data_IF_557234817831
#
_entry.id   IF_557234817831
#
_cell.length_a   1.000
_cell.length_b   1.000
_cell.length_c   1.000
_cell.angle_alpha   90.00
_cell.angle_beta   90.00
_cell.angle_gamma   90.00
#
_symmetry.space_group_name_H-M   'P 1'
#
loop_
_entity.id
_entity.type
_entity.pdbx_description
1 polymer ?
#
# COMPACT_ATOMS: atom_id res chain seq x y z
N UNK A 1 -6.14 -6.56 2.49
CA UNK A 1 -7.15 -7.29 3.26
C UNK A 1 -6.16 -8.29 4.21
N UNK A 2 -6.50 -8.14 5.54
CA UNK A 2 -5.95 -8.96 6.30
C UNK A 2 -7.29 -9.98 6.85
N UNK A 3 -6.22 -11.37 7.00
CA UNK A 3 -7.21 -12.36 7.68
C UNK A 3 -6.06 -12.43 9.18
N UNK A 4 -7.53 -13.14 10.01
CA UNK A 4 -6.46 -13.77 11.40
C UNK A 4 -7.02 -14.93 11.30
N UNK A 5 -6.00 -15.85 11.56
CA UNK A 5 -6.23 -17.14 12.17
C UNK A 5 -6.53 -17.31 14.03
N UNK A 6 -8.24 -17.64 14.02
CA UNK A 6 -8.63 -17.73 15.83
C UNK A 6 -9.06 -18.80 15.75
N UNK A 7 -8.38 -19.11 17.59
CA UNK A 7 -9.18 -20.36 17.61
C UNK A 7 -10.74 -20.16 18.73
N UNK A 8 -11.66 -20.72 18.34
CA UNK A 8 -13.08 -20.60 18.32
C UNK A 8 -12.92 -21.40 19.77
N UNK A 9 -14.42 -21.35 20.52
CA UNK A 9 -14.53 -21.79 21.60
C UNK A 9 -14.61 -23.35 22.09
N UNK A 10 -14.74 -24.05 20.24
CA UNK A 10 -14.68 -25.59 20.56
C UNK A 10 -13.59 -26.00 19.96
N UNK A 11 -12.19 -25.13 20.05
CA UNK A 11 -11.01 -25.16 19.65
C UNK A 11 -10.42 -25.59 18.12
N UNK A 12 -12.05 -24.93 17.47
CA UNK A 12 -11.63 -25.38 15.89
C UNK A 12 -11.24 -23.96 15.40
N UNK A 13 -9.66 -23.95 14.23
CA UNK A 13 -8.97 -22.46 13.88
C UNK A 13 -10.09 -22.39 12.91
N UNK A 14 -10.85 -20.97 13.29
CA UNK A 14 -11.35 -20.02 12.07
C UNK A 14 -10.58 -18.68 11.67
N UNK A 15 -10.75 -18.82 10.32
CA UNK A 15 -10.15 -17.86 9.56
C UNK A 15 -11.15 -16.47 9.60
N UNK A 16 -10.33 -15.04 9.71
CA UNK A 16 -11.47 -14.18 10.11
C UNK A 16 -10.95 -12.95 9.09
N UNK A 17 -11.48 -12.20 8.22
CA UNK A 17 -11.40 -11.31 7.87
C UNK A 17 -11.21 -9.90 8.43
N UNK A 18 -10.39 -8.99 9.16
CA UNK A 18 -10.60 -8.21 10.02
C UNK A 18 -11.31 -6.89 9.56
N UNK A 19 -11.81 -6.62 8.09
CA UNK A 19 -12.61 -5.62 7.98
C UNK A 19 -13.93 -5.62 8.05
N UNK A 20 -14.52 -7.25 8.48
CA UNK A 20 -15.39 -7.72 8.48
C UNK A 20 -16.23 -7.88 9.99
N UNK A 21 -14.90 -7.55 10.89
CA UNK A 21 -15.48 -7.08 12.49
C UNK A 21 -16.48 -6.25 12.55
N UNK A 22 -17.49 -5.95 13.43
CA UNK A 22 -18.21 -5.04 13.02
C UNK A 22 -18.13 -4.74 14.89
N UNK A 23 -18.15 -5.56 16.28
CA UNK A 23 -17.81 -5.24 17.15
C UNK A 23 -17.00 -6.42 18.04
N UNK A 24 -16.52 -6.11 19.46
CA UNK A 24 -15.69 -6.75 19.76
C UNK A 24 -16.46 -6.42 21.21
N UNK A 25 -16.93 -7.52 21.73
CA UNK A 25 -17.23 -7.83 23.11
C UNK A 25 -16.47 -8.90 24.32
N UNK A 26 -16.00 -8.04 25.12
CA UNK A 26 -15.52 -9.00 26.26
C UNK A 26 -16.58 -9.64 27.21
N UNK A 27 -15.73 -11.23 27.39
CA UNK A 27 -17.12 -11.65 28.56
C UNK A 27 -16.43 -12.75 29.10
N UNK A 28 -16.43 -12.68 30.87
CA UNK A 28 -15.59 -13.45 31.32
C UNK A 28 -15.17 -12.47 32.09
N UNK A 29 -14.77 -12.18 33.38
CA UNK A 29 -13.90 -11.15 33.78
C UNK A 29 -14.15 -10.33 35.53
N UNK A 30 -15.59 -10.74 35.61
CA UNK A 30 -16.01 -9.73 36.71
C UNK A 30 -16.40 -10.42 38.22
N UNK A 31 -15.59 -11.69 37.84
CA UNK A 31 -16.24 -12.86 39.02
C UNK A 31 -14.48 -13.56 39.34
N UNK A 32 -13.73 -14.07 40.26
CA UNK A 32 -12.64 -14.84 40.34
C UNK A 32 -13.31 -15.79 40.11
N UNK A 33 -12.61 -17.06 38.90
CA UNK A 33 -12.91 -18.23 38.58
C UNK A 33 -14.16 -18.10 37.15
N UNK A 34 -14.44 -16.72 36.34
CA UNK A 34 -14.76 -16.48 34.92
C UNK A 34 -13.56 -16.59 33.98
N UNK A 35 -13.44 -17.73 33.10
CA UNK A 35 -12.68 -17.32 32.05
C UNK A 35 -12.97 -16.17 31.00
N UNK A 36 -11.63 -15.47 31.22
CA UNK A 36 -11.87 -14.34 30.27
C UNK A 36 -11.90 -14.52 28.68
N UNK A 37 -12.46 -13.99 27.83
CA UNK A 37 -12.74 -14.25 26.52
C UNK A 37 -13.75 -13.08 25.97
N UNK A 38 -13.20 -13.32 24.26
CA UNK A 38 -13.93 -11.97 23.24
C UNK A 38 -15.75 -12.75 22.39
N UNK A 39 -16.48 -12.21 22.48
CA UNK A 39 -17.15 -12.44 21.45
C UNK A 39 -16.81 -11.35 20.40
N UNK A 40 -16.51 -11.88 18.89
CA UNK A 40 -16.66 -10.97 17.79
C UNK A 40 -17.50 -11.26 16.72
N UNK A 41 -18.35 -9.60 16.74
CA UNK A 41 -19.29 -9.76 15.78
C UNK A 41 -18.77 -9.55 14.55
N UNK A 42 -19.64 -10.08 12.86
CA UNK A 42 -19.58 -9.84 11.63
C UNK A 42 -20.71 -9.41 11.23
N UNK A 43 -21.21 -7.97 10.57
CA UNK A 43 -22.00 -7.84 9.91
C UNK A 43 -23.34 -8.28 11.03
N UNK A 44 -24.62 -8.50 10.87
CA UNK A 44 -25.42 -8.14 11.25
C UNK A 44 -26.18 -9.73 12.12
N UNK A 45 -25.57 -10.71 11.49
CA UNK A 45 -25.87 -11.95 11.64
C UNK A 45 -24.97 -13.55 12.33
N UNK A 46 -23.63 -12.50 12.37
CA UNK A 46 -22.63 -13.67 12.94
C UNK A 46 -21.79 -13.15 13.46
N UNK A 47 -21.45 -14.02 14.63
CA UNK A 47 -20.35 -13.99 15.25
C UNK A 47 -19.27 -15.33 15.56
N UNK A 48 -18.27 -15.23 16.33
CA UNK A 48 -17.52 -16.03 16.95
C UNK A 48 -17.16 -15.89 18.07
N UNK A 49 -16.50 -16.87 18.98
CA UNK A 49 -16.59 -17.12 20.41
C UNK A 49 -15.13 -17.32 20.62
N UNK A 50 -14.48 -16.75 21.16
CA UNK A 50 -12.73 -16.87 21.45
C UNK A 50 -12.86 -16.78 22.97
N UNK A 51 -11.72 -17.52 23.56
CA UNK A 51 -11.22 -17.80 24.87
C UNK A 51 -9.96 -16.67 24.70
N UNK A 52 -9.71 -16.26 23.78
CA UNK A 52 -8.78 -14.84 23.62
C UNK A 52 -8.78 -13.90 24.48
N UNK A 53 -7.71 -13.00 25.37
CA UNK A 53 -8.56 -11.71 25.85
C UNK A 53 -8.69 -11.26 24.95
N UNK A 54 -9.18 -10.07 25.22
CA UNK A 54 -9.73 -8.86 23.86
C UNK A 54 -8.15 -8.15 23.83
N UNK A 55 -7.12 -7.76 24.77
CA UNK A 55 -5.60 -6.83 24.51
C UNK A 55 -5.49 -7.53 23.75
N UNK A 56 -5.26 -9.55 23.44
CA UNK A 56 -4.32 -10.14 22.52
C UNK A 56 -4.57 -9.63 21.78
N UNK A 57 -6.52 -10.12 21.29
CA UNK A 57 -6.87 -9.99 20.27
C UNK A 57 -6.75 -9.01 19.32
N UNK A 58 -6.38 -7.21 20.18
CA UNK A 58 -6.25 -6.36 19.35
C UNK A 58 -4.60 -5.69 19.25
N UNK A 59 -3.97 -6.90 19.83
CA UNK A 59 -2.66 -6.17 19.29
C UNK A 59 -2.24 -7.77 18.37
N UNK A 60 -2.56 -8.90 17.98
CA UNK A 60 -2.88 -9.37 16.52
C UNK A 60 -3.75 -8.57 15.53
N UNK A 61 -4.64 -8.27 16.08
CA UNK A 61 -5.45 -7.09 14.46
C UNK A 61 -4.47 -6.09 13.86
N UNK A 62 -3.77 -5.57 15.31
CA UNK A 62 -2.41 -4.29 15.11
C UNK A 62 -1.42 -4.88 14.29
N UNK A 63 -0.84 -5.79 14.58
CA UNK A 63 0.33 -6.48 13.79
C UNK A 63 0.04 -6.97 12.67
N UNK A 64 -1.04 -7.44 12.30
CA UNK A 64 -1.70 -8.03 10.87
C UNK A 64 -1.56 -6.72 10.01
N UNK A 65 -2.84 -5.28 10.54
CA UNK A 65 -2.90 -4.55 9.95
C UNK A 65 -1.30 -3.82 9.31
N UNK A 66 -0.20 -3.74 10.35
CA UNK A 66 0.87 -3.46 10.45
C UNK A 66 1.65 -4.18 8.69
N UNK A 67 1.48 -5.53 9.03
CA UNK A 67 2.28 -6.22 8.12
C UNK A 67 1.95 -5.98 6.51
N UNK A 68 0.49 -6.19 6.53
CA UNK A 68 -0.29 -5.56 5.40
C UNK A 68 0.63 -4.04 4.69
N UNK A 69 0.36 -3.17 5.44
CA UNK A 69 0.94 -1.47 5.38
C UNK A 69 2.37 -1.87 5.02
N UNK A 70 3.14 -2.48 5.61
CA UNK A 70 4.66 -2.63 5.26
C UNK A 70 4.86 -3.72 4.08
N UNK A 71 4.39 -4.19 3.78
CA UNK A 71 4.37 -4.64 2.37
C UNK A 71 3.81 -4.49 1.09
N UNK A 72 2.66 -3.21 1.41
CA UNK A 72 2.43 -2.54 -0.20
C UNK A 72 3.14 -1.66 0.09
N UNK A 73 3.52 -1.17 1.43
CA UNK A 73 4.70 0.09 1.04
C UNK A 73 6.42 -0.81 0.49
N UNK A 74 6.79 -1.67 0.51
CA UNK A 74 7.48 -2.11 -0.15
C UNK A 74 7.43 -2.48 -1.70
N UNK A 75 6.45 -3.13 -1.71
CA UNK A 75 6.14 -2.90 -3.57
C UNK A 75 5.98 -1.07 -4.36
N UNK A 76 5.52 -0.61 -3.31
CA UNK A 76 5.69 1.00 -3.52
C UNK A 76 7.12 1.77 -3.92
N UNK A 77 8.14 0.91 -2.42
CA UNK A 77 9.11 1.24 -3.01
C UNK A 77 10.00 0.50 -4.10
N UNK A 78 9.84 -0.52 -4.63
CA UNK A 78 10.41 -1.30 -5.80
C UNK A 78 9.98 -0.82 -6.88
N UNK A 79 8.91 0.21 -6.97
CA UNK A 79 8.25 0.82 -8.53
C UNK A 79 9.33 2.33 -8.58
N UNK A 80 9.28 2.72 -7.24
CA UNK A 80 9.67 4.11 -7.24
C UNK A 80 11.38 3.76 -7.86
N UNK A 81 12.00 2.95 -7.09
CA UNK A 81 13.15 2.40 -7.33
C UNK A 81 13.69 2.05 -9.21
N UNK A 82 12.59 1.09 -9.62
CA UNK A 82 12.67 1.20 -10.97
C UNK A 82 12.51 2.04 -11.81
N UNK A 83 11.57 3.12 -11.30
CA UNK A 83 11.27 4.69 -11.71
C UNK A 83 12.60 5.38 -12.24
N UNK A 84 13.14 5.76 -10.71
CA UNK A 84 14.95 6.48 -10.32
C UNK A 84 15.74 5.85 -11.52
N UNK A 85 15.92 4.71 -11.61
CA UNK A 85 16.73 3.82 -12.03
C UNK A 85 16.49 4.08 -13.68
N UNK A 86 14.82 4.16 -14.32
CA UNK A 86 14.80 4.23 -15.90
C UNK A 86 15.44 5.69 -16.39
N UNK A 87 14.84 6.61 -15.21
CA UNK A 87 14.88 7.75 -15.38
C UNK A 87 16.68 8.25 -14.97
N UNK A 88 17.28 7.94 -14.77
CA UNK A 88 19.14 7.76 -14.51
C UNK A 88 19.68 7.47 -15.58
N UNK A 89 19.17 6.40 -16.26
CA UNK A 89 19.26 5.50 -17.65
C UNK A 89 19.27 6.65 -18.68
N UNK A 90 17.91 7.36 -18.99
CA UNK A 90 17.47 7.84 -19.91
C UNK A 90 18.35 9.45 -19.43
N UNK A 91 19.10 9.71 -18.63
CA UNK A 91 19.71 10.87 -18.34
C UNK A 91 20.71 10.83 -18.97
N UNK A 92 21.25 9.42 -18.78
CA UNK A 92 22.67 8.93 -18.73
C UNK A 92 22.77 9.07 -20.51
N UNK A 93 21.88 8.94 -21.55
CA UNK A 93 21.91 9.32 -22.91
C UNK A 93 22.57 10.50 -23.38
N UNK A 94 23.68 10.25 -24.14
CA UNK A 94 23.65 12.11 -24.12
C UNK A 94 22.90 12.50 -25.37
N UNK A 95 22.32 13.56 -25.02
CA UNK A 95 21.76 13.96 -25.51
C UNK A 95 22.16 14.75 -27.18
N UNK A 96 22.03 13.51 -27.93
CA UNK A 96 21.81 13.57 -29.34
C UNK A 96 21.49 14.94 -29.86
N UNK A 97 22.44 16.11 -30.22
CA UNK A 97 22.08 17.53 -30.27
C UNK A 97 22.64 16.85 -31.33
N UNK A 98 21.46 16.60 -32.56
CA UNK A 98 21.74 17.03 -33.90
C UNK A 98 22.00 18.46 -33.67
N UNK A 99 23.30 19.39 -34.28
CA UNK A 99 23.49 20.23 -34.95
C UNK A 99 22.35 20.50 -35.82
N UNK A 100 21.15 20.90 -35.82
CA UNK A 100 20.68 21.37 -37.07
C UNK A 100 21.88 22.56 -37.79
N UNK A 101 22.26 21.98 -38.66
CA UNK A 101 23.04 22.82 -39.57
C UNK A 101 21.99 23.84 -39.93
N UNK A 102 21.86 25.02 -39.32
CA UNK A 102 21.38 26.15 -39.61
C UNK A 102 22.49 26.67 -40.64
N UNK A 103 21.95 26.32 -42.09
CA UNK A 103 22.40 26.77 -43.67
C UNK A 103 21.95 28.23 -43.47
N UNK A 104 22.84 29.40 -42.84
CA UNK A 104 22.14 30.58 -43.44
C UNK A 104 22.04 31.06 -44.68
N UNK A 105 20.62 31.11 -44.90
CA UNK A 105 20.37 31.40 -46.60
C UNK A 105 21.72 32.91 -47.05
N UNK A 106 21.87 32.51 -48.50
CA UNK A 106 22.80 33.33 -48.98
C UNK A 106 22.29 34.77 -49.27
N UNK A 107 22.81 35.84 -48.56
CA UNK A 107 22.53 36.97 -48.56
C UNK A 107 22.60 37.60 -50.09
N UNK A 108 21.67 37.30 -51.00
CA UNK A 108 21.76 38.06 -52.02
C UNK A 108 21.18 39.98 -52.10
N UNK A 109 22.07 40.48 -51.55
CA UNK A 109 21.42 41.68 -51.89
C UNK A 109 22.11 41.73 -53.14
N UNK A 110 21.54 42.20 -54.24
CA UNK A 110 21.60 42.78 -55.83
C UNK A 110 21.29 43.70 -55.90
N UNK A 111 22.41 44.81 -55.36
CA UNK A 111 22.52 46.45 -56.02
C UNK A 111 22.24 46.70 -57.34
N UNK A 112 20.64 46.50 -57.25
CA UNK A 112 19.92 46.66 -58.49
C UNK A 112 19.64 48.55 -58.09
N UNK A 113 19.98 49.41 -58.70
CA UNK A 113 20.27 51.20 -58.09
C UNK A 113 20.72 52.04 -58.72
N UNK A 114 20.89 51.79 -60.39
CA UNK A 114 21.03 53.09 -61.24
C UNK A 114 19.78 53.70 -61.39
N UNK A 115 19.72 55.23 -61.47
CA UNK A 115 19.37 56.23 -61.72
C UNK A 115 19.24 57.43 -60.48
N UNK A 116 19.60 58.71 -60.64
CA UNK A 116 19.55 59.45 -61.69
C UNK A 116 20.86 60.49 -61.35
#
# INVERSE_FOLDING_TARGET
MVWLTLRNSEKKDCLIQTDNITKIVPFGGGKSGSTPGVTIYFGTERSLTTYTKREDLLVQIKAAEKEERLEKLAEQQVLVTAFAEALAEKLKEPRRYTAHDKKTPPNNRTNAGKRQ
#
